data_IF_753816225095
#
_entry.id   IF_753816225095
#
_cell.length_a   1.000
_cell.length_b   1.000
_cell.length_c   1.000
_cell.angle_alpha   90.00
_cell.angle_beta   90.00
_cell.angle_gamma   90.00
#
_symmetry.space_group_name_H-M   'P 1'
#
loop_
_entity.id
_entity.type
_entity.pdbx_description
1 polymer ?
#
# COMPACT_ATOMS: atom_id res chain seq x y z
N UNK A 1 -12.52 18.19 -0.06
CA UNK A 1 -11.09 17.76 0.43
C UNK A 1 -10.89 18.81 1.16
N UNK A 2 -9.79 18.33 2.07
CA UNK A 2 -8.33 19.14 2.63
C UNK A 2 -7.48 18.60 1.86
N UNK A 3 -6.92 19.91 0.95
CA UNK A 3 -5.66 19.56 0.19
C UNK A 3 -4.20 20.15 0.80
N UNK A 4 -3.56 19.06 0.89
CA UNK A 4 -1.60 19.25 1.31
C UNK A 4 -1.33 19.30 0.03
N UNK A 5 -0.44 20.26 -0.51
CA UNK A 5 -0.24 20.12 -1.22
C UNK A 5 1.24 21.24 -1.59
N UNK A 6 1.94 21.13 -2.77
CA UNK A 6 3.53 22.70 -2.77
C UNK A 6 2.30 23.71 -3.00
N UNK A 7 3.93 24.45 -2.94
CA UNK A 7 3.33 25.76 -2.64
C UNK A 7 2.96 26.40 -4.24
N UNK A 8 3.71 25.34 -5.31
CA UNK A 8 3.95 25.28 -7.05
C UNK A 8 2.26 24.87 -7.50
N UNK A 9 2.14 23.83 -6.64
CA UNK A 9 0.37 23.79 -6.90
C UNK A 9 -0.36 24.87 -6.64
N UNK A 10 -0.09 25.53 -5.68
CA UNK A 10 -1.12 26.65 -5.23
C UNK A 10 -1.36 27.88 -6.28
N UNK A 11 0.10 28.15 -7.00
CA UNK A 11 0.18 28.96 -7.88
C UNK A 11 0.49 29.10 -9.51
N UNK A 12 -0.58 27.33 -9.49
CA UNK A 12 -0.75 26.34 -10.72
C UNK A 12 0.85 26.44 -11.60
N UNK A 13 1.62 26.38 -10.88
CA UNK A 13 2.77 26.20 -11.73
C UNK A 13 3.38 23.96 -11.94
N UNK A 14 2.49 23.54 -10.89
CA UNK A 14 2.71 21.96 -11.66
C UNK A 14 1.32 21.59 -12.75
N UNK A 15 1.75 20.12 -13.05
CA UNK A 15 1.52 18.92 -14.12
C UNK A 15 1.73 18.09 -13.85
N UNK A 16 1.12 17.08 -14.61
CA UNK A 16 0.52 15.73 -13.84
C UNK A 16 2.41 14.84 -14.18
N UNK A 17 2.95 15.14 -14.35
CA UNK A 17 4.47 15.48 -14.06
C UNK A 17 5.11 15.34 -12.68
N UNK A 18 4.59 16.30 -11.94
CA UNK A 18 5.53 17.05 -10.58
C UNK A 18 5.44 16.51 -9.85
N UNK A 19 6.06 16.25 -9.28
CA UNK A 19 6.41 15.55 -7.73
C UNK A 19 7.52 15.89 -7.00
N UNK A 20 7.78 15.56 -5.91
CA UNK A 20 8.99 16.06 -4.87
C UNK A 20 9.08 17.31 -4.66
N UNK A 21 7.56 17.86 -4.19
CA UNK A 21 7.67 19.44 -3.70
C UNK A 21 8.37 19.83 -2.43
N UNK A 22 7.78 18.50 -1.98
CA UNK A 22 7.72 19.05 -0.17
C UNK A 22 7.97 17.30 0.22
N UNK A 23 7.57 17.31 1.54
CA UNK A 23 8.10 16.38 2.62
C UNK A 23 6.77 15.08 2.71
N UNK A 24 5.38 15.64 2.31
CA UNK A 24 4.15 14.69 2.44
C UNK A 24 3.72 14.82 3.89
N UNK A 25 3.43 14.24 4.60
CA UNK A 25 2.60 13.67 5.45
C UNK A 25 3.31 12.58 6.68
N UNK A 26 3.61 13.18 7.56
CA UNK A 26 3.83 12.21 8.91
C UNK A 26 2.97 12.35 9.55
N UNK A 27 2.33 10.81 10.12
CA UNK A 27 1.49 10.87 11.42
C UNK A 27 2.62 9.81 12.39
N UNK A 28 3.26 10.03 13.48
CA UNK A 28 3.44 9.40 14.51
C UNK A 28 2.85 9.30 15.72
N UNK A 29 2.92 7.88 16.19
CA UNK A 29 1.91 7.12 17.23
C UNK A 29 3.10 6.70 17.84
N UNK A 30 2.56 5.64 19.28
CA UNK A 30 2.86 5.07 20.61
C UNK A 30 2.89 3.91 20.03
N UNK A 31 2.28 3.52 19.22
CA UNK A 31 2.07 1.54 19.25
C UNK A 31 3.00 0.96 18.83
N UNK A 32 3.61 -0.27 18.99
CA UNK A 32 4.86 -1.22 18.77
C UNK A 32 5.02 -0.78 17.44
N UNK A 33 6.69 -1.41 17.37
CA UNK A 33 7.53 -1.22 16.37
C UNK A 33 8.48 -2.53 16.14
N UNK A 34 8.85 -2.78 14.89
CA UNK A 34 10.11 -3.68 15.45
C UNK A 34 11.66 -3.71 15.60
N UNK A 35 12.20 -2.10 14.74
CA UNK A 35 13.21 -1.65 14.50
C UNK A 35 12.88 -0.45 15.73
N UNK A 36 14.01 -0.89 16.70
CA UNK A 36 14.78 0.45 17.74
C UNK A 36 15.87 1.10 17.29
N UNK A 37 15.89 2.12 18.00
CA UNK A 37 16.66 3.22 17.25
C UNK A 37 17.75 2.69 18.84
N UNK A 38 17.48 2.78 19.78
CA UNK A 38 18.29 2.23 20.89
C UNK A 38 18.51 0.95 20.75
N UNK A 39 20.07 0.76 20.76
CA UNK A 39 20.31 -0.95 20.56
C UNK A 39 19.85 -1.66 21.34
N UNK A 40 19.47 -3.06 21.56
CA UNK A 40 19.10 -3.86 22.62
C UNK A 40 17.73 -3.09 23.41
N UNK A 41 17.23 -2.78 23.04
CA UNK A 41 15.69 -2.03 23.55
C UNK A 41 14.91 -3.26 23.00
N UNK A 42 14.00 -3.46 24.09
CA UNK A 42 12.98 -5.09 23.39
C UNK A 42 11.97 -4.40 22.20
N UNK A 43 11.66 -4.90 21.30
CA UNK A 43 10.77 -4.35 20.03
C UNK A 43 9.36 -4.50 20.94
N UNK A 44 8.63 -3.78 20.45
CA UNK A 44 6.78 -3.45 21.13
C UNK A 44 7.23 -2.91 22.71
N UNK A 45 8.13 -2.91 22.79
CA UNK A 45 8.05 -2.09 23.96
C UNK A 45 8.07 -0.18 24.41
N UNK A 46 7.88 0.27 25.52
CA UNK A 46 8.16 1.92 25.55
C UNK A 46 9.46 2.68 25.30
N UNK A 47 10.44 1.67 25.32
CA UNK A 47 11.64 1.87 24.94
C UNK A 47 12.18 1.77 23.70
N UNK A 48 11.34 1.18 23.04
CA UNK A 48 11.54 0.88 21.54
C UNK A 48 10.74 2.00 20.41
N UNK A 49 11.53 2.92 20.23
CA UNK A 49 11.48 3.62 19.40
C UNK A 49 12.28 4.31 18.10
N UNK A 50 12.05 4.83 17.21
CA UNK A 50 12.40 4.99 16.37
C UNK A 50 12.46 6.39 15.73
N UNK A 51 13.18 7.19 15.01
CA UNK A 51 13.34 8.85 14.02
C UNK A 51 12.50 8.29 13.08
N UNK A 52 11.69 9.22 12.86
CA UNK A 52 10.71 9.82 11.56
C UNK A 52 12.58 9.78 10.39
N UNK A 53 12.26 8.99 9.24
CA UNK A 53 13.07 8.97 8.35
C UNK A 53 13.30 10.68 7.94
N UNK A 54 14.65 10.94 7.53
CA UNK A 54 14.75 12.45 7.04
C UNK A 54 15.08 13.85 8.02
N UNK A 55 14.14 13.30 9.31
CA UNK A 55 14.00 14.54 10.24
C UNK A 55 15.20 15.00 10.85
N UNK A 56 15.56 15.84 10.48
CA UNK A 56 16.66 16.81 11.29
C UNK A 56 16.22 17.08 12.83
N UNK A 57 15.17 17.18 13.59
CA UNK A 57 14.92 17.19 14.76
C UNK A 57 14.13 16.23 15.51
N UNK A 58 14.06 16.08 16.63
CA UNK A 58 14.05 14.73 17.56
C UNK A 58 12.17 15.05 17.22
N UNK A 59 11.96 13.76 15.87
CA UNK A 59 10.65 13.35 15.69
C UNK A 59 10.47 11.46 15.77
N UNK A 60 10.33 11.23 16.97
CA UNK A 60 10.30 10.13 17.51
C UNK A 60 8.69 9.04 16.95
N UNK A 61 8.36 8.11 16.87
CA UNK A 61 7.55 6.77 16.97
C UNK A 61 7.84 5.58 17.42
N UNK A 62 6.58 5.05 17.82
CA UNK A 62 6.81 3.82 18.62
C UNK A 62 6.90 3.44 20.08
N UNK A 63 6.35 2.45 20.27
CA UNK A 63 6.59 1.89 21.82
C UNK A 63 5.49 1.53 22.14
N UNK A 64 4.72 1.14 23.04
CA UNK A 64 3.67 0.01 23.93
C UNK A 64 2.44 0.31 23.80
N UNK A 65 1.84 1.25 23.16
CA UNK A 65 0.61 1.66 23.32
C UNK A 65 -0.37 0.97 22.48
N UNK A 66 -0.61 -0.25 21.70
CA UNK A 66 -1.53 -0.70 20.90
C UNK A 66 -2.46 0.15 20.38
N UNK A 67 -3.41 0.59 21.19
CA UNK A 67 -4.52 1.17 20.85
C UNK A 67 -4.45 2.96 20.81
N UNK A 68 -3.02 3.95 20.67
CA UNK A 68 -2.43 4.79 20.33
C UNK A 68 -3.81 5.40 19.59
N UNK A 69 -4.13 6.70 19.73
CA UNK A 69 -4.86 7.35 18.96
C UNK A 69 -4.21 8.79 18.25
N UNK A 70 -4.01 9.01 17.34
CA UNK A 70 -3.00 10.09 16.19
C UNK A 70 -4.47 10.69 15.97
N UNK A 71 -5.25 10.58 15.96
CA UNK A 71 -6.63 11.65 15.45
C UNK A 71 -7.53 10.72 14.00
N UNK A 72 -7.37 11.43 13.55
CA UNK A 72 -8.78 11.17 12.31
C UNK A 72 -7.98 11.68 11.28
N UNK A 73 -8.23 11.34 9.86
CA UNK A 73 -7.55 11.75 8.67
C UNK A 73 -8.93 11.14 7.89
N UNK A 74 -9.61 12.38 7.17
CA UNK A 74 -10.27 11.58 6.56
C UNK A 74 -10.84 12.95 5.35
N UNK A 75 -10.87 11.98 3.97
CA UNK A 75 -11.46 13.23 2.67
C UNK A 75 -10.23 14.69 2.47
N UNK A 76 -9.24 13.75 2.37
CA UNK A 76 -7.69 14.54 2.29
C UNK A 76 -7.12 14.08 1.06
N UNK A 77 -6.58 15.31 0.16
CA UNK A 77 -5.82 14.94 -1.15
C UNK A 77 -3.93 15.12 -0.40
N UNK A 78 -3.24 14.35 -0.30
CA UNK A 78 -1.63 14.50 -0.62
C UNK A 78 -1.18 14.90 -2.12
N UNK A 79 -0.56 15.95 -2.50
CA UNK A 79 -0.19 15.78 -3.73
C UNK A 79 1.18 16.88 -4.08
N UNK A 80 1.86 15.94 -4.72
CA UNK A 80 3.23 16.56 -5.71
C UNK A 80 4.22 16.36 -4.41
N UNK A 81 4.26 15.76 -3.25
CA UNK A 81 5.25 15.34 -2.36
C UNK A 81 6.01 14.11 -2.51
N UNK A 82 6.58 13.73 -1.55
CA UNK A 82 8.23 12.59 -1.37
C UNK A 82 9.35 13.72 -1.96
N UNK A 83 10.12 13.57 -0.42
CA UNK A 83 11.07 14.37 -1.12
C UNK A 83 12.23 13.14 -0.71
N UNK A 84 12.97 13.30 -1.56
CA UNK A 84 14.70 12.71 -1.30
C UNK A 84 16.02 13.75 -0.91
N UNK A 85 15.90 13.24 0.78
CA UNK A 85 16.85 13.53 1.86
C UNK A 85 18.15 13.73 1.88
N UNK A 86 18.50 11.72 1.23
CA UNK A 86 19.54 11.36 0.99
C UNK A 86 19.67 10.11 0.17
N UNK A 87 20.58 9.46 -0.11
CA UNK A 87 20.12 8.36 -0.75
C UNK A 87 19.89 6.89 -0.25
N UNK A 88 19.28 7.23 0.96
CA UNK A 88 18.48 6.19 2.42
C UNK A 88 17.98 6.82 2.74
N UNK A 89 17.02 7.88 2.21
CA UNK A 89 16.40 8.90 3.11
C UNK A 89 15.46 9.34 2.59
N UNK A 90 14.38 8.96 2.41
CA UNK A 90 13.13 9.33 1.38
C UNK A 90 12.12 9.59 2.17
N UNK A 91 11.10 10.84 1.63
CA UNK A 91 10.25 11.14 2.46
C UNK A 91 8.66 11.22 1.52
N UNK A 92 7.82 10.02 1.71
CA UNK A 92 6.44 9.32 1.21
C UNK A 92 5.85 10.40 1.40
N UNK A 93 4.63 10.36 0.43
CA UNK A 93 3.23 11.39 0.11
C UNK A 93 2.71 10.95 1.73
N UNK A 94 2.22 9.74 2.96
CA UNK A 94 1.65 9.77 3.78
C UNK A 94 2.99 8.93 4.32
N UNK A 95 3.16 9.03 5.58
CA UNK A 95 4.19 8.46 6.26
C UNK A 95 3.51 7.97 7.89
N UNK A 96 2.91 6.72 8.33
CA UNK A 96 2.54 6.15 9.59
C UNK A 96 3.78 6.22 10.36
N UNK A 97 4.23 6.21 11.16
CA UNK A 97 5.24 5.68 12.37
C UNK A 97 4.50 5.15 13.58
N UNK A 98 4.56 3.63 14.20
CA UNK A 98 3.76 3.70 15.49
C UNK A 98 2.32 4.09 15.53
N UNK A 99 1.40 4.21 14.81
CA UNK A 99 0.00 4.63 14.70
C UNK A 99 -0.36 3.25 15.35
N UNK A 100 -1.11 3.95 16.41
CA UNK A 100 -2.16 2.99 17.18
C UNK A 100 -3.78 2.76 16.19
N UNK A 101 -4.08 1.66 16.75
CA UNK A 101 -6.02 0.78 16.44
C UNK A 101 -6.69 2.18 16.93
N UNK A 102 -6.31 3.31 17.62
CA UNK A 102 -7.73 4.20 17.84
C UNK A 102 -7.49 4.91 16.75
N UNK A 103 -6.19 5.03 15.75
CA UNK A 103 -6.47 6.36 14.79
C UNK A 103 -7.28 5.51 13.62
N UNK A 104 -7.66 6.64 12.86
CA UNK A 104 -8.85 7.09 11.77
C UNK A 104 -8.11 7.24 10.66
N UNK A 105 -8.22 6.86 9.43
CA UNK A 105 -7.62 6.47 8.24
C UNK A 105 -8.16 5.98 7.18
N UNK A 106 -9.05 7.43 6.30
CA UNK A 106 -10.14 7.36 5.28
C UNK A 106 -10.04 8.27 4.24
N UNK A 107 -10.65 8.03 3.38
CA UNK A 107 -10.89 8.64 2.18
C UNK A 107 -9.40 9.71 1.80
N UNK A 108 -8.56 8.72 1.65
CA UNK A 108 -7.16 9.53 1.80
C UNK A 108 -6.75 9.23 -0.06
N UNK A 109 -6.50 10.60 -1.10
CA UNK A 109 -5.59 10.52 -2.46
C UNK A 109 -4.49 10.74 -1.92
N UNK A 110 -3.53 10.11 -2.60
CA UNK A 110 -2.13 10.44 -2.75
C UNK A 110 -1.90 10.53 -4.43
N UNK A 111 -0.93 11.34 -4.27
CA UNK A 111 -1.29 11.99 -5.66
C UNK A 111 0.40 12.16 -6.04
N UNK A 112 1.26 11.11 -6.89
CA UNK A 112 2.54 11.79 -7.36
C UNK A 112 3.40 12.32 -6.17
N UNK A 113 3.69 10.94 -5.24
CA UNK A 113 5.35 11.10 -4.54
C UNK A 113 6.06 10.74 -5.25
N UNK A 114 7.19 11.26 -5.07
CA UNK A 114 8.57 11.04 -5.75
C UNK A 114 9.30 9.93 -5.43
N UNK A 115 8.30 9.60 -4.09
CA UNK A 115 9.05 7.94 -3.54
C UNK A 115 7.60 7.43 -3.65
N UNK A 116 7.12 6.61 -2.30
CA UNK A 116 6.08 6.19 -2.26
C UNK A 116 4.65 7.00 -1.95
N UNK A 117 3.68 6.09 -2.25
CA UNK A 117 2.78 6.82 -2.39
C UNK A 117 2.06 6.45 -0.56
N UNK A 118 2.21 5.57 -0.22
CA UNK A 118 1.88 5.48 1.88
C UNK A 118 3.04 4.45 2.40
N UNK A 119 3.65 5.30 3.45
CA UNK A 119 4.69 4.02 3.95
C UNK A 119 4.01 4.00 5.29
N UNK A 120 3.64 2.60 5.79
CA UNK A 120 3.81 2.49 7.31
C UNK A 120 4.36 1.67 7.79
N UNK A 121 5.30 2.23 8.86
CA UNK A 121 6.36 1.92 9.74
C UNK A 121 5.77 1.47 11.07
N UNK A 122 5.51 0.02 11.38
CA UNK A 122 5.24 -0.95 12.42
C UNK A 122 3.66 0.25 12.86
N UNK A 123 2.87 -0.62 14.04
CA UNK A 123 1.66 0.15 14.74
C UNK A 123 0.72 -1.19 14.13
N UNK A 124 -0.68 -0.44 14.60
CA UNK A 124 -1.71 -1.78 14.69
C UNK A 124 -3.09 -0.78 13.95
N UNK A 125 -3.15 0.32 13.46
CA UNK A 125 -4.21 1.14 12.84
C UNK A 125 -5.25 0.79 11.40
N UNK A 126 -5.85 0.64 11.43
CA UNK A 126 -6.65 0.26 9.89
C UNK A 126 -6.90 1.51 9.35
N UNK A 127 -7.07 1.18 8.24
CA UNK A 127 -6.94 2.32 6.95
C UNK A 127 -8.43 1.86 5.83
N UNK A 128 -8.84 2.84 5.37
CA UNK A 128 -9.30 2.66 3.92
C UNK A 128 -9.78 3.79 2.83
N UNK A 129 -10.36 3.03 1.53
CA UNK A 129 -10.51 4.39 0.61
C UNK A 129 -9.34 4.30 0.42
N UNK A 130 -8.08 4.51 0.06
CA UNK A 130 -7.11 5.03 -0.75
C UNK A 130 -7.41 5.21 -2.23
N UNK A 131 -7.31 6.18 -2.72
CA UNK A 131 -6.83 6.52 -4.02
C UNK A 131 -5.37 6.64 -4.58
N UNK A 132 -4.65 5.99 -5.00
CA UNK A 132 -2.90 5.99 -4.82
C UNK A 132 -2.93 6.54 -6.73
N UNK A 133 -1.95 7.50 -6.86
CA UNK A 133 -1.76 7.51 -8.36
C UNK A 133 -0.55 8.34 -8.51
N UNK A 134 0.40 7.20 -9.23
CA UNK A 134 1.80 8.02 -10.21
C UNK A 134 2.85 8.26 -8.45
N UNK A 135 2.74 7.33 -7.85
CA UNK A 135 3.89 7.05 -6.84
C UNK A 135 5.10 6.93 -7.81
N UNK A 136 6.05 6.92 -7.70
CA UNK A 136 7.29 7.36 -8.46
C UNK A 136 8.69 5.65 -7.80
N UNK A 137 8.05 5.43 -6.04
CA UNK A 137 8.95 4.12 -5.72
C UNK A 137 7.25 2.92 -5.60
N UNK A 138 6.92 2.88 -4.35
CA UNK A 138 5.90 1.84 -4.41
C UNK A 138 4.47 2.45 -4.43
N UNK A 139 3.12 2.11 -4.12
CA UNK A 139 1.95 2.59 -4.08
C UNK A 139 1.62 2.64 -2.90
N UNK A 140 2.19 1.29 -1.78
CA UNK A 140 2.07 1.03 -0.61
C UNK A 140 3.24 0.20 -0.76
N UNK A 141 4.31 0.90 0.58
CA UNK A 141 5.12 0.07 1.14
C UNK A 141 4.43 -0.12 2.86
N UNK A 142 4.98 -1.12 3.20
CA UNK A 142 4.43 -1.62 4.62
C UNK A 142 5.88 -2.45 5.41
N UNK A 143 6.51 -2.30 6.74
CA UNK A 143 7.07 -2.42 7.18
C UNK A 143 7.17 -2.42 8.90
N UNK A 144 8.72 -2.98 9.15
CA UNK A 144 9.03 -2.57 10.87
C UNK A 144 7.69 -3.05 12.18
N UNK A 145 7.04 -4.32 11.42
CA UNK A 145 6.35 -5.06 12.42
C UNK A 145 4.67 -4.17 12.43
N UNK A 146 4.14 -3.69 11.31
CA UNK A 146 2.95 -3.56 10.78
C UNK A 146 1.82 -4.46 11.21
N UNK A 147 0.57 -4.36 11.87
CA UNK A 147 -0.05 -5.38 11.94
C UNK A 147 -1.91 -4.39 12.37
N UNK A 148 -1.75 -4.25 10.67
CA UNK A 148 -3.65 -3.58 10.40
C UNK A 148 -3.78 -3.84 9.47
N UNK A 149 -5.24 -3.84 8.62
CA UNK A 149 -5.65 -4.18 8.11
C UNK A 149 -6.05 -2.97 7.18
N UNK A 150 -5.83 -2.96 5.68
CA UNK A 150 -6.13 -1.75 4.43
C UNK A 150 -7.49 -2.57 3.48
N UNK A 151 -8.34 -1.60 3.50
CA UNK A 151 -9.66 -2.14 2.40
C UNK A 151 -10.62 -0.96 1.32
N UNK A 152 -10.26 -1.44 0.66
CA UNK A 152 -10.74 -0.58 -0.85
C UNK A 152 -9.69 0.22 -0.83
N UNK A 153 -8.68 0.16 -1.85
CA UNK A 153 -7.52 0.38 -2.60
C UNK A 153 -7.58 0.71 -3.81
N UNK A 154 -7.75 2.07 -4.58
CA UNK A 154 -7.25 1.84 -5.77
C UNK A 154 -6.14 2.79 -6.20
N UNK A 155 -5.36 1.82 -6.84
CA UNK A 155 -3.80 2.41 -7.10
C UNK A 155 -3.41 2.21 -8.53
N UNK A 156 -2.97 3.37 -9.24
CA UNK A 156 -2.58 3.38 -10.68
C UNK A 156 -1.29 3.77 -10.75
N UNK A 157 -0.29 3.67 -11.29
CA UNK A 157 0.80 3.64 -11.67
C UNK A 157 1.06 5.08 -12.76
N UNK A 158 1.79 5.92 -13.10
CA UNK A 158 2.54 6.47 -14.25
C UNK A 158 3.00 5.38 -15.03
N UNK A 159 2.71 5.64 -16.52
CA UNK A 159 3.34 5.44 -17.73
C UNK A 159 4.86 5.64 -17.45
N UNK A 160 5.62 6.33 -17.35
CA UNK A 160 6.94 7.15 -16.75
C UNK A 160 7.10 7.35 -15.56
N UNK A 161 8.79 7.55 -15.44
CA UNK A 161 8.75 7.26 -13.77
C UNK A 161 9.75 5.93 -13.18
N UNK A 162 10.19 6.13 -11.94
CA UNK A 162 10.49 5.19 -11.42
C UNK A 162 9.98 3.89 -11.18
N UNK A 163 8.62 4.00 -10.73
CA UNK A 163 8.00 2.84 -10.35
C UNK A 163 8.22 1.36 -9.93
N UNK A 164 8.31 1.26 -8.90
CA UNK A 164 8.81 0.10 -8.43
C UNK A 164 7.96 -1.18 -8.34
N UNK A 165 7.11 -0.83 -6.84
CA UNK A 165 5.97 -2.04 -7.17
C UNK A 165 4.85 -1.31 -6.66
N UNK A 166 3.23 -1.79 -6.76
CA UNK A 166 2.19 -1.62 -6.19
C UNK A 166 2.44 -1.80 -4.84
N UNK A 167 2.51 -3.14 -4.00
CA UNK A 167 2.77 -2.77 -2.64
C UNK A 167 3.63 -3.63 -2.47
N UNK A 168 4.90 -3.33 -1.59
CA UNK A 168 6.16 -3.96 -0.90
C UNK A 168 5.84 -4.00 0.52
N UNK A 169 5.81 -5.48 1.10
CA UNK A 169 6.39 -5.47 2.54
C UNK A 169 7.47 -6.55 2.52
N UNK A 170 7.67 -5.85 3.78
CA UNK A 170 9.01 -6.29 4.38
C UNK A 170 8.76 -6.40 5.81
N UNK A 171 9.49 -7.42 6.64
CA UNK A 171 10.37 -7.04 7.95
C UNK A 171 11.70 -6.37 8.04
N UNK A 172 12.00 -5.37 9.13
CA UNK A 172 13.10 -5.16 8.68
C UNK A 172 14.86 -5.81 8.54
N UNK A 173 15.44 -5.50 7.82
CA UNK A 173 16.55 -6.56 7.67
C UNK A 173 16.82 -6.98 8.94
N UNK A 174 17.66 -8.09 9.23
CA UNK A 174 18.09 -8.96 9.74
C UNK A 174 17.36 -8.88 11.58
N UNK A 175 16.08 -8.79 11.18
CA UNK A 175 15.05 -8.43 12.66
C UNK A 175 13.71 -9.48 11.87
N UNK A 176 14.18 -10.21 11.01
CA UNK A 176 12.89 -11.15 10.60
C UNK A 176 11.92 -12.09 11.26
N UNK A 177 13.24 -12.41 12.69
CA UNK A 177 12.78 -13.35 13.87
C UNK A 177 11.99 -12.20 15.10
N UNK A 178 12.34 -11.19 14.94
CA UNK A 178 11.47 -10.32 16.28
C UNK A 178 9.90 -10.03 16.36
N UNK A 179 9.32 -9.25 17.41
CA UNK A 179 8.14 -9.01 17.35
C UNK A 179 7.98 -7.89 17.64
N UNK A 180 7.04 -7.06 17.28
CA UNK A 180 5.93 -7.74 16.13
C UNK A 180 6.35 -8.06 15.06
N UNK A 181 6.02 -8.72 14.28
CA UNK A 181 6.13 -9.03 12.95
C UNK A 181 5.40 -8.17 12.08
N UNK A 182 5.88 -7.44 10.57
CA UNK A 182 4.62 -7.57 10.37
C UNK A 182 3.88 -8.27 9.27
N UNK A 183 2.26 -8.18 9.32
CA UNK A 183 1.34 -8.59 8.92
C UNK A 183 0.27 -7.84 8.57
N UNK A 184 0.29 -7.56 7.38
CA UNK A 184 -0.65 -6.75 6.41
C UNK A 184 -1.56 -7.52 6.15
N UNK A 185 -3.03 -6.91 6.28
CA UNK A 185 -4.43 -7.84 5.54
C UNK A 185 -5.14 -6.88 4.85
N UNK A 186 -5.18 -7.15 3.47
CA UNK A 186 -5.50 -5.88 2.76
C UNK A 186 -6.76 -7.00 1.97
N UNK A 187 -7.72 -6.33 1.70
CA UNK A 187 -9.45 -6.47 0.77
C UNK A 187 -9.53 -5.33 0.01
N UNK A 188 -10.44 -5.88 -1.13
CA UNK A 188 -10.80 -5.16 -2.27
C UNK A 188 -9.83 -4.08 -3.01
N UNK A 189 -8.86 -4.54 -3.18
CA UNK A 189 -8.13 -3.83 -3.89
C UNK A 189 -8.05 -3.83 -5.87
N UNK A 190 -7.59 -2.64 -6.36
CA UNK A 190 -6.93 -2.94 -7.95
C UNK A 190 -5.98 -2.29 -8.06
N UNK A 191 -4.68 -2.98 -8.70
CA UNK A 191 -3.69 -2.06 -8.76
C UNK A 191 -3.67 -2.22 -10.59
N UNK A 192 -2.99 -1.33 -10.62
CA UNK A 192 -2.65 -1.28 -12.40
C UNK A 192 -1.36 -0.72 -12.13
N UNK A 193 -0.57 -1.69 -12.87
CA UNK A 193 1.16 -1.27 -12.70
C UNK A 193 1.58 -0.86 -14.08
N UNK A 194 2.17 0.23 -14.67
CA UNK A 194 1.86 0.54 -16.25
C UNK A 194 3.37 0.85 -16.63
N UNK A 195 4.22 0.77 -15.62
CA UNK A 195 5.23 0.87 -15.93
C UNK A 195 6.29 -0.89 -15.85
N UNK A 196 6.40 -1.18 -17.46
CA UNK A 196 6.90 -2.33 -17.58
C UNK A 196 8.59 -2.69 -17.45
N UNK A 197 9.05 -0.79 -17.45
CA UNK A 197 10.84 -0.71 -16.91
C UNK A 197 11.15 -0.63 -15.75
N UNK A 198 9.72 -1.14 -14.77
CA UNK A 198 9.96 -0.84 -13.54
C UNK A 198 11.11 -1.72 -12.27
N UNK A 199 12.12 -1.44 -11.95
CA UNK A 199 13.57 -1.59 -11.99
C UNK A 199 13.70 -3.44 -10.47
N UNK A 200 12.40 -3.60 -9.87
CA UNK A 200 12.61 -5.12 -9.04
C UNK A 200 11.65 -6.09 -9.69
N UNK A 201 10.93 -5.49 -10.62
CA UNK A 201 10.13 -6.25 -11.66
C UNK A 201 9.23 -7.26 -11.48
N UNK A 202 7.92 -7.16 -10.13
CA UNK A 202 6.90 -7.24 -9.09
C UNK A 202 5.91 -6.47 -9.38
N UNK A 203 4.82 -6.48 -9.80
CA UNK A 203 3.80 -5.60 -9.08
C UNK A 203 3.19 -5.82 -7.42
N UNK A 204 3.60 -7.00 -6.84
CA UNK A 204 3.45 -7.22 -5.24
C UNK A 204 4.75 -7.88 -5.48
N UNK A 205 5.57 -7.75 -4.33
CA UNK A 205 6.69 -8.12 -4.01
C UNK A 205 7.05 -8.40 -2.39
N UNK A 206 7.04 -9.11 -1.53
CA UNK A 206 7.18 -9.69 0.06
C UNK A 206 8.41 -10.36 0.14
N UNK A 207 9.18 -9.64 1.39
CA UNK A 207 10.16 -10.37 1.61
C UNK A 207 10.61 -10.13 3.10
N UNK A 208 11.74 -10.37 3.57
CA UNK A 208 11.56 -10.53 5.08
C UNK A 208 11.37 -11.11 6.22
N UNK A 209 10.27 -12.26 5.35
CA UNK A 209 9.43 -12.92 6.12
C UNK A 209 7.97 -12.22 6.61
N UNK A 210 7.96 -11.10 5.90
CA UNK A 210 6.45 -10.84 6.35
C UNK A 210 5.54 -11.42 6.13
N UNK A 211 4.13 -11.41 6.99
CA UNK A 211 3.37 -12.21 6.64
C UNK A 211 1.74 -11.14 6.00
N UNK A 212 1.28 -12.20 5.16
CA UNK A 212 0.07 -10.88 4.29
C UNK A 212 -0.67 -11.80 4.18
N UNK A 213 -2.15 -11.32 3.77
CA UNK A 213 -3.43 -12.03 3.93
C UNK A 213 -4.18 -11.08 2.48
N UNK A 214 -3.90 -11.53 1.59
CA UNK A 214 -4.58 -10.46 0.37
C UNK A 214 -6.31 -11.20 0.05
N UNK A 215 -7.36 -10.28 0.03
CA UNK A 215 -8.29 -10.74 -0.25
C UNK A 215 -9.37 -9.72 -1.50
N UNK A 216 -9.45 -10.32 -2.26
CA UNK A 216 -10.18 -9.49 -2.72
C UNK A 216 -9.81 -8.67 -4.26
N UNK A 217 -8.71 -9.22 -4.79
CA UNK A 217 -7.92 -8.35 -5.30
C UNK A 217 -8.00 -8.58 -6.86
N UNK A 218 -7.89 -7.34 -7.86
CA UNK A 218 -7.18 -7.19 -9.34
C UNK A 218 -6.10 -6.67 -9.37
N UNK A 219 -4.97 -6.82 -10.19
CA UNK A 219 -3.97 -6.73 -10.61
C UNK A 219 -3.82 -6.97 -12.01
N UNK A 220 -3.54 -5.67 -12.65
CA UNK A 220 -2.93 -5.58 -13.81
C UNK A 220 -1.60 -4.65 -13.99
N UNK A 221 -0.22 -5.96 -14.73
CA UNK A 221 0.68 -5.30 -14.65
C UNK A 221 1.29 -5.83 -16.10
N UNK A 222 1.96 -4.65 -17.15
CA UNK A 222 2.75 -5.21 -18.34
C UNK A 222 3.82 -5.75 -17.65
N UNK A 223 4.28 -6.20 -16.41
CA UNK A 223 5.42 -7.33 -15.61
C UNK A 223 5.31 -8.02 -15.08
N UNK A 224 6.20 -9.16 -14.53
CA UNK A 224 5.53 -9.80 -13.36
C UNK A 224 4.27 -9.08 -12.27
N UNK A 225 3.19 -10.15 -11.81
CA UNK A 225 2.70 -9.76 -10.52
C UNK A 225 3.20 -10.00 -9.49
N UNK A 226 3.87 -11.07 -9.05
CA UNK A 226 4.00 -11.36 -7.50
C UNK A 226 5.56 -11.86 -8.22
N UNK A 227 6.53 -11.65 -6.80
CA UNK A 227 7.34 -11.41 -5.74
C UNK A 227 7.54 -12.20 -4.89
N UNK A 228 7.83 -13.26 -4.64
CA UNK A 228 8.36 -13.85 -3.14
C UNK A 228 10.04 -13.90 -2.32
N UNK A 229 10.34 -13.19 -1.98
CA UNK A 229 11.95 -12.90 -1.34
C UNK A 229 12.17 -13.37 -0.09
N UNK A 230 13.01 -14.61 -0.21
CA UNK A 230 14.19 -14.89 0.76
C UNK A 230 12.73 -16.39 1.69
N UNK A 231 13.71 -17.80 1.74
CA UNK A 231 13.01 -18.95 1.99
C UNK A 231 12.46 -18.96 3.13
N UNK A 232 12.22 -18.02 4.20
CA UNK A 232 11.42 -18.11 5.07
C UNK A 232 10.16 -17.65 5.20
N UNK A 233 9.95 -16.91 4.12
CA UNK A 233 8.73 -16.27 4.06
C UNK A 233 7.46 -17.04 3.59
N UNK A 234 8.31 -18.78 3.05
CA UNK A 234 7.20 -19.93 3.00
C UNK A 234 7.44 -20.25 4.11
N UNK A 235 7.54 -20.01 5.63
CA UNK A 235 7.70 -20.90 6.98
C UNK A 235 6.95 -20.24 7.50
N UNK A 236 6.06 -21.19 8.66
CA UNK A 236 5.49 -20.82 9.58
C UNK A 236 6.14 -20.95 10.90
N UNK A 237 6.11 -19.92 12.22
CA UNK A 237 7.13 -20.10 13.04
C UNK A 237 5.88 -19.99 14.84
N UNK A 238 5.18 -20.11 14.81
CA UNK A 238 4.25 -19.87 16.11
C UNK A 238 5.01 -19.12 17.47
N UNK A 239 6.65 -19.72 17.47
CA UNK A 239 6.60 -19.32 18.97
C UNK A 239 7.18 -17.89 18.80
N UNK A 240 7.02 -17.05 17.46
CA UNK A 240 7.42 -15.21 16.80
C UNK A 240 5.88 -15.16 16.26
N UNK A 241 4.80 -15.42 16.50
CA UNK A 241 4.00 -15.38 15.72
C UNK A 241 3.74 -14.83 14.10
N UNK A 242 4.70 -15.88 13.43
CA UNK A 242 4.60 -15.74 12.17
C UNK A 242 3.79 -17.07 11.72
N UNK A 243 2.82 -16.54 10.26
CA UNK A 243 1.96 -17.07 9.96
C UNK A 243 2.47 -18.09 8.81
N UNK A 244 3.01 -17.88 8.44
CA UNK A 244 3.60 -18.50 6.84
C UNK A 244 3.44 -17.97 6.02
N UNK A 245 3.60 -19.01 4.72
CA UNK A 245 2.87 -18.03 3.35
C UNK A 245 2.10 -16.95 3.14
N UNK A 246 2.14 -16.44 2.50
CA UNK A 246 1.18 -15.02 2.08
C UNK A 246 0.17 -15.94 1.53
N UNK A 247 -0.96 -15.53 2.31
CA UNK A 247 -1.95 -15.85 1.27
C UNK A 247 -3.00 -15.18 0.12
N UNK A 248 -3.26 -15.92 -0.92
CA UNK A 248 -3.85 -15.10 -1.74
C UNK A 248 -4.98 -15.12 -2.16
N UNK A 249 -6.83 -14.90 -1.31
CA UNK A 249 -7.70 -14.97 -1.56
C UNK A 249 -8.86 -14.43 -2.61
N UNK A 250 -9.41 -14.98 -3.61
CA UNK A 250 -9.67 -14.72 -4.55
C UNK A 250 -9.00 -13.20 -5.17
N UNK A 251 -7.82 -13.39 -5.51
CA UNK A 251 -6.93 -12.32 -6.66
C UNK A 251 -7.10 -12.73 -7.93
N UNK A 252 -7.46 -11.95 -9.22
CA UNK A 252 -7.56 -11.96 -10.20
C UNK A 252 -6.07 -10.98 -11.15
N UNK A 253 -5.37 -11.90 -11.80
CA UNK A 253 -4.21 -11.29 -12.17
C UNK A 253 -4.21 -11.28 -13.85
N UNK A 254 -3.60 -10.11 -14.39
CA UNK A 254 -3.48 -10.31 -15.88
C UNK A 254 -2.17 -9.76 -15.63
N UNK A 255 -0.84 -10.27 -16.33
CA UNK A 255 0.20 -9.85 -15.95
C UNK A 255 1.16 -9.98 -17.28
N UNK A 256 2.58 -9.37 -17.23
CA UNK A 256 3.85 -9.85 -17.72
C UNK A 256 4.26 -11.27 -17.48
N UNK A 257 4.61 -11.41 -18.70
CA UNK A 257 5.11 -13.23 -18.60
C UNK A 257 7.14 -13.12 -18.12
N UNK A 258 7.57 -14.21 -17.17
CA UNK A 258 5.63 -14.55 -16.53
C UNK A 258 5.18 -13.90 -15.41
N UNK A 259 3.91 -14.90 -15.11
CA UNK A 259 2.97 -14.06 -14.42
C UNK A 259 3.62 -13.85 -12.62
N UNK A 260 4.25 -14.79 -12.26
CA UNK A 260 5.02 -15.31 -11.18
C UNK A 260 6.41 -15.47 -11.29
N UNK A 261 7.59 -14.83 -10.66
CA UNK A 261 8.67 -14.95 -11.14
C UNK A 261 9.07 -15.66 -9.39
N UNK A 262 10.89 -15.93 -9.80
CA UNK A 262 11.54 -16.38 -8.90
C UNK A 262 11.68 -15.10 -8.30
N UNK A 263 12.07 -15.38 -6.83
CA UNK A 263 12.57 -14.17 -5.75
C UNK A 263 14.10 -14.75 -5.57
N UNK A 264 14.40 -13.83 -4.98
CA UNK A 264 15.93 -13.71 -4.72
C UNK A 264 15.69 -14.54 -2.92
N UNK A 265 17.13 -14.58 -2.29
CA UNK A 265 17.11 -15.97 -1.17
C UNK A 265 16.38 -17.35 -1.37
N UNK A 266 16.40 -17.76 -2.53
CA UNK A 266 16.08 -19.03 -2.37
C UNK A 266 14.37 -19.13 -2.73
N UNK A 267 13.89 -18.59 -3.00
CA UNK A 267 12.22 -18.81 -3.72
C UNK A 267 12.13 -19.23 -4.80
N UNK A 268 11.80 -20.44 -5.30
CA UNK A 268 11.51 -20.61 -6.87
C UNK A 268 10.21 -20.16 -7.37
N UNK A 269 10.06 -20.21 -8.61
CA UNK A 269 9.20 -19.01 -9.18
C UNK A 269 7.45 -20.65 -8.94
N UNK A 270 7.88 -21.63 -8.90
CA UNK A 270 7.21 -22.63 -9.17
C UNK A 270 6.95 -22.57 -7.05
N UNK A 271 7.51 -22.49 -6.47
CA UNK A 271 7.14 -22.21 -4.65
C UNK A 271 6.47 -21.17 -5.06
N UNK A 272 6.49 -19.83 -5.61
CA UNK A 272 5.60 -18.77 -5.25
C UNK A 272 4.50 -19.00 -5.83
N UNK A 273 4.34 -19.66 -6.82
CA UNK A 273 3.09 -19.89 -7.30
C UNK A 273 2.44 -21.28 -6.85
N UNK A 274 2.86 -22.01 -6.63
CA UNK A 274 2.21 -23.23 -5.38
C UNK A 274 1.64 -21.93 -3.93
N UNK A 275 2.29 -21.32 -3.58
CA UNK A 275 1.87 -20.25 -2.52
C UNK A 275 0.62 -19.70 -3.20
N UNK A 276 0.54 -18.88 -3.81
CA UNK A 276 -0.69 -17.84 -4.71
C UNK A 276 -1.72 -19.15 -5.33
N UNK A 277 -1.52 -20.17 -5.91
CA UNK A 277 -2.49 -21.20 -6.16
C UNK A 277 -2.75 -22.04 -4.95
N UNK A 278 -2.49 -21.85 -3.69
CA UNK A 278 -3.07 -22.92 -2.66
C UNK A 278 -4.99 -23.09 -3.19
N UNK A 279 -5.08 -24.61 -2.75
CA UNK A 279 -6.17 -24.70 -2.24
C UNK A 279 -7.18 -24.07 -1.56
N UNK A 280 -8.25 -23.74 -2.38
CA UNK A 280 -9.51 -22.71 -1.41
C UNK A 280 -8.85 -21.39 -1.93
N UNK A 281 -7.98 -20.76 -2.44
CA UNK A 281 -7.77 -19.65 -2.78
C UNK A 281 -8.59 -18.88 -3.80
N UNK A 282 -8.91 -19.79 -4.62
CA UNK A 282 -9.83 -18.86 -6.05
C UNK A 282 -9.33 -18.23 -6.37
N UNK A 283 -7.86 -17.87 -6.75
CA UNK A 283 -6.78 -16.87 -7.48
C UNK A 283 -6.50 -17.46 -8.85
N UNK A 284 -6.35 -16.69 -9.53
CA UNK A 284 -5.60 -16.74 -10.69
C UNK A 284 -4.59 -15.76 -11.12
N UNK A 285 -3.78 -16.47 -12.18
CA UNK A 285 -2.56 -15.67 -12.59
C UNK A 285 -2.90 -15.59 -14.33
N UNK A 286 -3.90 -16.22 -14.95
CA UNK A 286 -4.41 -16.03 -16.44
C UNK A 286 -5.67 -15.57 -16.22
N UNK A 287 -5.75 -14.24 -15.88
CA UNK A 287 -6.59 -13.57 -16.15
C UNK A 287 -6.85 -12.20 -16.91
N UNK A 288 -8.13 -12.24 -17.81
CA UNK A 288 -7.97 -11.02 -18.67
C UNK A 288 -9.22 -9.70 -18.00
N UNK A 289 -8.35 -8.56 -17.71
CA UNK A 289 -9.09 -7.95 -17.25
C UNK A 289 -9.93 -6.88 -18.42
N UNK A 290 -11.28 -6.81 -18.07
CA UNK A 290 -12.25 -5.97 -18.23
C UNK A 290 -12.49 -4.85 -17.92
N UNK A 291 -11.63 -3.77 -16.91
CA UNK A 291 -11.47 -2.75 -16.11
C UNK A 291 -12.51 -1.32 -16.96
N UNK A 292 -13.11 -0.84 -16.56
CA UNK A 292 -13.52 0.40 -17.17
C UNK A 292 -12.79 1.35 -16.34
N UNK A 293 -12.44 2.63 -17.18
CA UNK A 293 -11.40 3.85 -16.88
C UNK A 293 -10.35 3.33 -16.02
N UNK A 294 -9.92 2.57 -16.37
CA UNK A 294 -8.95 1.71 -15.34
C UNK A 294 -8.76 1.14 -14.24
N UNK A 295 -9.67 1.12 -13.62
CA UNK A 295 -10.03 0.63 -11.78
C UNK A 295 -11.63 0.01 -11.82
N UNK A 296 -12.55 0.48 -12.08
CA UNK A 296 -13.74 0.21 -12.44
C UNK A 296 -13.64 -1.03 -12.33
N UNK A 297 -14.55 -2.65 -12.04
CA UNK A 297 -14.69 -4.15 -12.53
C UNK A 297 -15.75 -3.32 -13.75
N UNK A 298 -15.28 -4.11 -14.67
CA UNK A 298 -16.09 -4.78 -15.78
C UNK A 298 -16.95 -6.50 -15.52
N UNK A 299 -16.93 -6.94 -17.01
CA UNK A 299 -17.49 -8.26 -17.10
C UNK A 299 -16.76 -9.53 -16.28
N UNK A 300 -15.40 -8.94 -16.55
CA UNK A 300 -14.89 -10.48 -16.44
C UNK A 300 -14.60 -10.31 -14.94
N UNK A 301 -13.61 -9.11 -14.27
CA UNK A 301 -14.26 -8.87 -12.89
C UNK A 301 -15.68 -9.47 -12.04
N UNK A 302 -16.66 -8.71 -12.61
CA UNK A 302 -18.05 -8.99 -11.91
C UNK A 302 -18.29 -10.71 -12.06
N UNK A 303 -17.61 -11.76 -13.00
CA UNK A 303 -17.99 -12.76 -13.42
C UNK A 303 -16.93 -13.63 -12.13
N UNK A 304 -16.00 -13.02 -11.39
CA UNK A 304 -15.22 -13.78 -10.55
C UNK A 304 -16.09 -13.42 -9.05
N UNK A 305 -15.84 -14.91 -8.34
CA UNK A 305 -16.05 -15.25 -7.28
C UNK A 305 -15.64 -14.71 -6.01
N UNK A 306 -15.90 -13.58 -5.28
CA UNK A 306 -15.42 -13.20 -4.17
C UNK A 306 -15.50 -14.21 -3.19
N UNK A 307 -14.31 -13.96 -2.05
CA UNK A 307 -14.18 -14.05 -0.85
C UNK A 307 -14.77 -13.23 0.51
N UNK A 308 -15.70 -13.87 1.75
CA UNK A 308 -16.10 -12.67 2.02
C UNK A 308 -14.62 -12.31 3.29
N UNK A 309 -14.22 -11.41 2.77
CA UNK A 309 -13.05 -10.28 3.49
C UNK A 309 -13.21 -10.63 5.33
N UNK A 310 -14.15 -11.04 5.86
CA UNK A 310 -14.40 -11.14 7.36
C UNK A 310 -14.17 -12.51 7.57
N UNK A 311 -13.78 -13.64 6.86
CA UNK A 311 -13.20 -15.08 7.17
C UNK A 311 -11.50 -14.82 7.37
N UNK A 312 -11.18 -13.59 7.28
CA UNK A 312 -9.45 -13.41 7.17
C UNK A 312 -9.43 -12.49 8.32
N UNK A 313 -10.51 -11.46 8.30
CA UNK A 313 -10.39 -10.15 9.55
C UNK A 313 -11.41 -10.41 9.88
N UNK A 314 -12.37 -10.02 11.01
CA UNK A 314 -13.77 -9.19 11.37
C UNK A 314 -14.06 -7.85 11.51
N UNK A 315 -12.61 -7.05 11.12
CA UNK A 315 -12.22 -5.86 11.30
C UNK A 315 -12.57 -5.21 9.84
N UNK A 316 -12.58 -6.41 8.64
CA UNK A 316 -12.78 -6.01 7.25
C UNK A 316 -14.70 -5.62 7.20
N UNK A 317 -14.82 -4.78 6.29
CA UNK A 317 -16.14 -4.96 5.60
C UNK A 317 -16.73 -6.51 4.67
N UNK A 318 -17.66 -6.79 4.97
CA UNK A 318 -18.14 -7.96 3.93
C UNK A 318 -18.21 -7.37 2.44
N UNK A 319 -17.67 -7.51 1.55
CA UNK A 319 -17.69 -7.94 0.09
C UNK A 319 -17.81 -9.05 -0.39
N UNK A 320 -18.75 -8.67 -1.60
CA UNK A 320 -19.45 -10.21 -2.76
C UNK A 320 -18.86 -9.78 -4.35
N UNK A 321 -17.60 -9.24 -4.06
CA UNK A 321 -16.95 -8.74 -5.47
C UNK A 321 -15.79 -8.51 -5.60
N UNK A 322 -14.50 -8.96 -6.28
CA UNK A 322 -13.02 -8.40 -6.17
C UNK A 322 -13.03 -7.23 -6.94
N UNK A 323 -11.63 -6.72 -6.56
CA UNK A 323 -11.21 -5.57 -6.84
C UNK A 323 -11.81 -4.30 -5.81
N UNK A 324 -11.49 -3.06 -6.15
CA UNK A 324 -11.74 -2.17 -5.28
C UNK A 324 -13.11 -1.28 -5.42
N UNK A 325 -13.37 -1.38 -6.92
CA UNK A 325 -14.98 -0.63 -7.35
C UNK A 325 -15.88 -2.17 -7.58
N UNK A 326 -16.93 -2.05 -7.18
CA UNK A 326 -17.20 -2.74 -7.86
C UNK A 326 -18.27 -2.81 -8.95
N UNK A 327 -18.66 -1.63 -9.75
CA UNK A 327 -19.09 -1.52 -10.37
C UNK A 327 -19.43 0.17 -11.20
N UNK A 328 -20.18 0.32 -12.08
CA UNK A 328 -20.15 1.75 -12.77
C UNK A 328 -21.14 2.43 -11.80
N UNK A 329 -21.72 2.04 -10.54
CA UNK A 329 -22.48 2.60 -9.47
C UNK A 329 -21.95 2.98 -8.17
N UNK A 330 -21.15 1.78 -8.28
CA UNK A 330 -20.17 2.25 -7.13
C UNK A 330 -18.93 3.48 -6.91
N UNK A 331 -19.36 4.34 -6.30
CA UNK A 331 -18.49 5.72 -6.97
C UNK A 331 -18.32 6.13 -5.40
N UNK A 332 -17.72 5.42 -4.66
CA UNK A 332 -17.20 5.76 -3.38
C UNK A 332 -15.64 6.49 -3.48
N UNK A 333 -15.30 6.49 -4.57
CA UNK A 333 -14.10 7.43 -4.85
C UNK A 333 -14.38 9.06 -5.33
N UNK A 334 -15.49 8.76 -5.80
CA UNK A 334 -16.13 10.65 -6.59
C UNK A 334 -15.88 11.87 -5.41
N UNK A 335 -16.35 12.67 -6.29
CA UNK A 335 -16.74 14.02 -5.61
C UNK A 335 -15.72 14.30 -4.11
N UNK A 336 -14.45 13.60 -4.01
CA UNK A 336 -13.36 13.91 -3.40
C UNK A 336 -11.87 13.85 -3.58
N UNK A 337 -12.05 13.27 -4.89
CA UNK A 337 -10.75 13.20 -5.51
C UNK A 337 -10.30 14.13 -6.86
N UNK A 338 -9.14 14.04 -7.05
CA UNK A 338 -9.10 15.01 -8.09
C UNK A 338 -8.17 14.10 -9.37
N UNK A 339 -8.17 14.81 -10.90
CA UNK A 339 -8.51 13.67 -11.54
C UNK A 339 -6.51 14.29 -12.22
N UNK A 340 -6.05 13.25 -13.35
CA UNK A 340 -5.14 13.56 -13.88
C UNK A 340 -4.77 12.62 -15.13
N UNK A 341 -4.16 12.53 -15.91
CA UNK A 341 -3.28 11.77 -16.96
C UNK A 341 -3.26 10.00 -16.64
N UNK A 342 -2.62 10.48 -15.60
CA UNK A 342 -2.91 8.72 -14.94
C UNK A 342 -4.35 8.01 -14.32
N UNK A 343 -5.27 8.64 -13.73
CA UNK A 343 -6.68 8.25 -13.85
C UNK A 343 -8.07 9.58 -13.68
N UNK A 344 -8.65 9.21 -13.92
CA UNK A 344 -9.88 10.14 -13.89
C UNK A 344 -11.19 9.25 -12.83
N UNK A 345 -11.36 10.01 -12.10
CA UNK A 345 -12.04 9.47 -10.87
C UNK A 345 -13.71 10.27 -11.09
N UNK A 346 -14.00 11.16 -12.28
CA UNK A 346 -15.46 11.34 -13.25
C UNK A 346 -15.11 12.87 -12.98
N UNK A 347 -16.28 13.59 -13.39
CA UNK A 347 -16.53 14.84 -14.17
C UNK A 347 -16.74 16.11 -12.89
N UNK A 348 -17.14 15.40 -11.10
CA UNK A 348 -16.83 16.33 -10.62
C UNK A 348 -15.87 16.28 -9.70
N UNK A 349 -14.72 15.74 -10.18
CA UNK A 349 -13.15 15.86 -9.67
C UNK A 349 -12.29 17.37 -10.74
N UNK A 350 -11.91 18.14 -9.75
CA UNK A 350 -11.09 18.84 -10.21
C UNK A 350 -10.05 18.31 -11.30
N UNK A 351 -8.96 19.08 -11.85
CA UNK A 351 -7.44 18.48 -12.41
C UNK A 351 -6.71 18.48 -10.71
N UNK A 352 -5.73 17.33 -10.86
CA UNK A 352 -4.92 17.64 -9.33
C UNK A 352 -3.83 18.59 -9.58
N UNK A 353 -3.48 19.38 -10.81
CA UNK A 353 -2.66 20.13 -11.11
C UNK A 353 -3.56 21.80 -10.35
N UNK A 354 -5.05 21.83 -10.04
CA UNK A 354 -5.31 23.03 -9.71
C UNK A 354 -5.86 22.80 -8.53
N UNK A 355 -6.21 23.88 -7.63
CA UNK A 355 -6.92 23.64 -5.97
C UNK A 355 -8.35 23.91 -6.09
N UNK A 356 -9.47 23.35 -5.65
CA UNK A 356 -10.68 23.36 -5.75
C UNK A 356 -10.78 24.42 -5.15
N UNK A 357 -11.72 25.37 -5.83
CA UNK A 357 -12.50 26.47 -5.92
C UNK A 357 -13.15 26.43 -4.68
N UNK A 358 -13.42 27.38 -3.34
CA UNK A 358 -14.37 27.20 -2.49
C UNK A 358 -15.28 28.05 -3.04
N UNK A 359 -16.35 27.86 -3.47
CA UNK A 359 -17.46 28.88 -4.00
C UNK A 359 -17.81 29.70 -2.20
N UNK A 360 -17.96 30.81 -2.14
CA UNK A 360 -18.83 31.04 -0.68
C UNK A 360 -19.93 31.19 -0.86
#
# INVERSE_FOLDING_TARGET
PIVFTSRDNVLGLTTDDSQGQWGGLVISGRAPITDCRITNAPPGTAECDRQVEGAVDTALYGGATANDNSGTLRYVQIRYSGFVLSGNSELQALTTGGVGSGTSISFVQLHNSSDDGLEFFGGTHNATRFVITGADDDSIDVDMGFRGLIQHVIAVQKTSGGADSMIELDTANALENQQPRTYLKLANFTFVHRNSAAGNGAAMRFRGGADAALVNGVVVAGLPCLRLDGANILTANAAIGKEGPPTFRSIAMQCGTPAIRAGDGGVTADQAAATFNAAGNNSTAAFTASLTGGFVNGANETGRTATDPKTVDAGFDTTTWIGAVRNAEDTWYSGWTCNSATASFGASGTACSTLPRITP
#
